data_IF_082778544849
#
_entry.id   IF_082778544849
#
_cell.length_a   1.000
_cell.length_b   1.000
_cell.length_c   1.000
_cell.angle_alpha   90.00
_cell.angle_beta   90.00
_cell.angle_gamma   90.00
#
_symmetry.space_group_name_H-M   'P 1'
#
loop_
_entity.id
_entity.type
_entity.pdbx_description
1 polymer ?
#
# COMPACT_ATOMS: atom_id res chain seq x y z
N UNK A 1 56.01 6.23 55.63
CA UNK A 1 54.90 6.92 54.40
C UNK A 1 54.53 5.31 54.03
N UNK A 2 52.83 5.00 54.39
CA UNK A 2 52.62 3.54 53.41
C UNK A 2 52.09 4.51 51.83
N UNK A 3 52.53 3.44 50.40
CA UNK A 3 50.98 3.31 49.68
C UNK A 3 51.07 2.13 49.41
N UNK A 4 49.99 1.00 49.19
CA UNK A 4 50.00 -0.10 48.70
C UNK A 4 49.71 0.22 47.32
N UNK A 5 50.53 -0.77 46.59
CA UNK A 5 49.91 -1.00 45.08
C UNK A 5 48.54 -2.16 45.50
N UNK A 6 47.80 -1.48 44.52
CA UNK A 6 46.12 -2.37 44.50
C UNK A 6 46.08 -2.45 42.97
N UNK A 7 45.82 -3.01 42.16
CA UNK A 7 45.65 -3.01 40.73
C UNK A 7 44.07 -4.04 41.29
N UNK A 8 42.80 -3.48 40.87
CA UNK A 8 41.37 -4.17 40.81
C UNK A 8 40.97 -4.10 39.44
N UNK A 9 40.91 -4.67 38.70
CA UNK A 9 39.64 -4.96 37.63
C UNK A 9 38.53 -4.78 38.67
N UNK A 10 37.73 -4.04 38.08
CA UNK A 10 36.03 -3.98 38.31
C UNK A 10 35.40 -3.72 37.03
N UNK A 11 35.55 -4.81 35.68
CA UNK A 11 34.38 -4.81 34.79
C UNK A 11 33.26 -3.92 34.31
N UNK A 12 33.55 -3.28 32.96
CA UNK A 12 32.61 -2.14 33.09
C UNK A 12 31.25 -3.26 32.49
N UNK A 13 30.29 -2.76 32.97
CA UNK A 13 29.28 -3.91 32.78
C UNK A 13 28.29 -2.74 31.44
N UNK A 14 29.10 -2.71 30.18
CA UNK A 14 27.83 -2.60 29.41
C UNK A 14 26.86 -3.25 29.16
N UNK A 15 25.63 -2.97 29.74
CA UNK A 15 24.36 -3.32 29.61
C UNK A 15 24.30 -2.52 28.22
N UNK A 16 24.11 -3.56 27.21
CA UNK A 16 23.65 -2.93 25.72
C UNK A 16 21.99 -2.97 26.15
N UNK A 17 21.72 -2.17 26.48
CA UNK A 17 19.92 -2.08 26.02
C UNK A 17 20.16 -1.71 24.81
N UNK A 18 19.87 -2.91 24.15
CA UNK A 18 19.32 -2.88 23.00
C UNK A 18 18.07 -2.54 22.86
N UNK A 19 17.95 -1.35 22.04
CA UNK A 19 16.49 -1.33 21.96
C UNK A 19 15.46 -2.03 20.96
N UNK A 20 14.58 -2.38 22.25
CA UNK A 20 13.30 -3.29 21.81
C UNK A 20 12.69 -2.35 21.01
N UNK A 21 13.17 -2.22 19.57
CA UNK A 21 12.90 -1.17 18.27
C UNK A 21 10.88 -2.07 18.17
N UNK A 22 10.31 -1.80 18.98
CA UNK A 22 8.94 -2.37 18.93
C UNK A 22 8.47 -2.05 17.43
N UNK A 23 8.86 -2.71 16.30
CA UNK A 23 8.69 -3.25 14.97
C UNK A 23 7.22 -2.41 14.46
N UNK A 24 7.26 -0.71 14.33
CA UNK A 24 6.04 -0.50 14.45
C UNK A 24 5.15 -1.03 12.87
N UNK A 25 3.88 -1.34 13.89
CA UNK A 25 3.04 -2.02 13.37
C UNK A 25 2.49 -2.02 11.87
N UNK A 26 2.90 -2.45 10.86
CA UNK A 26 2.76 -2.54 9.70
C UNK A 26 0.87 -2.24 8.69
N UNK A 27 0.84 -1.13 8.51
CA UNK A 27 -0.57 -1.10 7.99
C UNK A 27 -0.84 -0.93 6.61
N UNK A 28 -1.23 -1.91 5.86
CA UNK A 28 -1.79 -1.85 4.72
C UNK A 28 -2.29 -0.87 4.30
N UNK A 29 -1.77 -0.41 2.86
CA UNK A 29 -2.09 1.23 2.48
C UNK A 29 -2.56 0.84 1.36
N UNK A 30 -1.93 0.08 0.67
CA UNK A 30 -2.77 -0.30 -0.94
C UNK A 30 -2.53 -1.42 -1.23
N UNK A 31 -3.50 -2.27 -2.04
CA UNK A 31 -3.74 -3.58 -2.24
C UNK A 31 -4.18 -3.83 -4.01
N UNK A 32 -3.06 -4.09 -4.66
CA UNK A 32 -3.64 -4.13 -6.39
C UNK A 32 -4.29 -5.95 -6.38
N UNK A 33 -5.39 -6.48 -6.77
CA UNK A 33 -5.70 -7.31 -6.58
C UNK A 33 -5.89 -7.97 -8.53
N UNK A 34 -5.06 -9.02 -8.87
CA UNK A 34 -5.88 -9.59 -9.84
C UNK A 34 -7.29 -10.34 -9.99
N UNK A 35 -7.93 -10.36 -10.13
CA UNK A 35 -9.42 -10.87 -10.17
C UNK A 35 -9.30 -11.85 -11.62
N UNK A 36 -9.89 -13.31 -11.73
CA UNK A 36 -10.75 -14.04 -12.53
C UNK A 36 -11.94 -14.66 -11.64
N UNK A 37 -12.76 -14.35 -12.06
CA UNK A 37 -14.06 -14.14 -11.54
C UNK A 37 -13.80 -13.71 -10.20
N UNK A 38 -14.83 -14.32 -9.46
CA UNK A 38 -14.66 -14.11 -7.73
C UNK A 38 -13.59 -14.13 -7.24
N UNK A 39 -12.38 -14.87 -7.64
CA UNK A 39 -11.14 -15.29 -7.23
C UNK A 39 -10.44 -13.90 -7.61
N UNK A 40 -9.18 -14.31 -6.21
CA UNK A 40 -8.63 -13.00 -6.06
C UNK A 40 -7.15 -14.23 -6.12
N UNK A 41 -6.56 -13.51 -8.15
CA UNK A 41 -5.61 -14.80 -8.41
C UNK A 41 -4.09 -14.54 -8.37
N UNK A 42 -3.86 -13.07 -7.81
CA UNK A 42 -2.76 -12.48 -7.47
C UNK A 42 -3.20 -11.54 -6.55
N UNK A 43 -2.04 -10.78 -5.68
CA UNK A 43 -2.46 -9.91 -4.62
C UNK A 43 -0.94 -9.23 -4.72
N UNK A 44 -0.60 -7.83 -4.66
CA UNK A 44 0.24 -7.11 -4.45
C UNK A 44 -0.01 -5.90 -3.01
N UNK A 45 0.27 -6.08 -2.06
CA UNK A 45 0.34 -4.86 -0.69
C UNK A 45 1.31 -4.25 -0.58
N UNK A 46 1.28 -2.81 -0.45
CA UNK A 46 1.69 -1.98 0.10
C UNK A 46 1.44 -1.67 1.52
N UNK A 47 2.62 -1.24 2.26
CA UNK A 47 2.63 -1.25 3.69
C UNK A 47 3.05 -0.16 4.03
N UNK A 48 2.89 0.90 5.26
CA UNK A 48 3.12 1.53 5.94
C UNK A 48 2.92 1.93 7.44
N UNK A 49 3.95 2.87 8.42
CA UNK A 49 3.59 2.94 9.37
C UNK A 49 2.65 3.70 9.92
N UNK A 50 2.27 4.60 9.25
CA UNK A 50 1.45 5.67 9.62
C UNK A 50 0.31 6.09 8.30
N UNK A 51 -0.99 5.82 8.28
CA UNK A 51 -2.12 5.57 7.63
C UNK A 51 -2.40 6.50 6.80
N UNK A 52 -1.86 8.56 7.74
CA UNK A 52 -2.10 9.82 6.64
C UNK A 52 -1.37 9.66 6.06
N UNK A 53 -1.91 10.40 4.63
CA UNK A 53 -0.96 10.16 3.54
C UNK A 53 -0.70 11.66 3.26
N UNK A 54 -1.25 12.86 4.60
CA UNK A 54 -1.02 14.24 4.10
C UNK A 54 -0.17 14.00 5.67
N UNK A 55 0.59 13.19 6.08
CA UNK A 55 1.54 13.21 6.93
C UNK A 55 3.28 13.10 6.11
N UNK A 56 4.04 13.72 6.54
CA UNK A 56 5.51 13.34 5.99
C UNK A 56 6.19 12.97 7.18
N UNK A 57 7.01 12.08 7.32
CA UNK A 57 8.24 11.78 8.19
C UNK A 57 9.26 11.67 8.02
N UNK A 58 10.58 11.68 8.39
CA UNK A 58 11.50 11.23 8.32
C UNK A 58 12.15 9.39 8.78
N UNK A 59 10.75 9.51 10.09
CA UNK A 59 10.65 8.16 10.45
C UNK A 59 9.76 6.79 9.30
N UNK A 60 9.34 7.33 8.09
CA UNK A 60 8.52 6.86 7.44
C UNK A 60 9.09 5.96 7.00
N UNK A 61 8.65 4.35 6.81
CA UNK A 61 8.97 3.17 6.85
C UNK A 61 7.87 2.42 5.97
N UNK A 62 8.27 2.01 4.67
CA UNK A 62 7.14 1.47 3.52
C UNK A 62 7.81 -0.18 3.32
N UNK A 63 7.48 -1.11 2.77
CA UNK A 63 7.73 -2.55 2.63
C UNK A 63 6.03 -2.78 1.18
N UNK A 64 6.68 -3.48 0.76
CA UNK A 64 5.75 -4.50 -0.40
C UNK A 64 6.26 -5.99 -0.42
N UNK A 65 4.67 -6.31 -0.43
CA UNK A 65 4.60 -8.24 -0.85
C UNK A 65 3.90 -8.44 -2.23
N UNK A 66 4.29 -9.05 -2.63
CA UNK A 66 3.87 -9.83 -4.03
C UNK A 66 3.39 -11.46 -3.53
N UNK A 67 2.21 -11.87 -3.07
CA UNK A 67 1.56 -13.11 -3.05
C UNK A 67 1.90 -13.66 -1.22
N UNK A 68 2.43 -12.41 -0.28
CA UNK A 68 2.84 -12.70 0.68
C UNK A 68 4.18 -12.62 1.41
N UNK A 69 4.83 -12.53 -0.33
CA UNK A 69 6.42 -12.56 0.09
C UNK A 69 7.03 -11.21 -0.20
N UNK A 70 7.70 -10.31 0.96
CA UNK A 70 8.31 -9.07 0.66
C UNK A 70 9.47 -8.95 -0.19
N UNK A 71 8.93 -7.92 -1.27
CA UNK A 71 9.93 -7.79 -2.26
C UNK A 71 10.84 -6.44 -1.52
N UNK A 72 12.05 -6.08 -1.99
CA UNK A 72 12.96 -4.84 -2.05
C UNK A 72 12.82 -4.00 -3.36
N UNK A 73 12.58 -3.02 -3.42
CA UNK A 73 12.59 -1.69 -4.39
C UNK A 73 13.08 -0.50 -3.91
N UNK A 74 13.57 0.14 -4.53
CA UNK A 74 14.26 1.82 -4.54
C UNK A 74 13.42 2.41 -3.82
N UNK A 75 13.55 3.20 -2.50
CA UNK A 75 13.25 4.34 -1.66
C UNK A 75 12.42 5.06 -2.79
N UNK A 76 12.79 5.60 -3.39
CA UNK A 76 11.76 6.69 -4.31
C UNK A 76 10.30 6.05 -5.15
N UNK A 77 10.77 5.20 -5.19
CA UNK A 77 9.31 3.76 -5.81
C UNK A 77 8.46 3.61 -4.31
N UNK A 78 8.65 3.36 -3.18
CA UNK A 78 7.74 3.80 -2.21
C UNK A 78 7.58 5.27 -2.14
N UNK A 79 8.34 6.48 -1.99
CA UNK A 79 7.81 7.18 -1.76
C UNK A 79 6.91 7.91 -3.01
N UNK A 80 7.17 7.62 -4.25
CA UNK A 80 6.39 8.00 -5.27
C UNK A 80 4.33 6.94 -5.37
N UNK A 81 4.71 5.94 -5.16
CA UNK A 81 3.29 5.30 -4.39
C UNK A 81 2.85 5.88 -3.50
N UNK A 82 3.50 6.23 -1.92
CA UNK A 82 2.60 7.00 -1.88
C UNK A 82 2.25 8.55 -1.62
N UNK A 83 2.98 8.79 -2.31
CA UNK A 83 2.66 10.77 -2.92
C UNK A 83 1.52 10.00 -4.18
N UNK A 84 1.42 9.21 -4.64
CA UNK A 84 0.20 8.78 -5.83
C UNK A 84 -1.26 8.48 -4.59
N UNK A 85 -0.86 7.78 -3.77
CA UNK A 85 -1.89 7.13 -3.00
C UNK A 85 -2.62 8.50 -2.63
N UNK A 86 -2.34 9.65 -1.83
CA UNK A 86 -3.07 10.68 -1.70
C UNK A 86 -4.08 11.25 -1.97
N UNK A 87 -3.94 11.45 -3.61
CA UNK A 87 -5.09 11.99 -4.12
C UNK A 87 -6.53 11.18 -4.12
N UNK A 88 -6.51 9.90 -4.11
CA UNK A 88 -7.66 8.77 -3.99
C UNK A 88 -7.89 8.19 -2.64
N UNK A 89 -6.97 8.53 -1.70
CA UNK A 89 -7.35 8.18 -0.16
C UNK A 89 -8.96 8.18 0.29
N UNK A 90 -9.31 9.46 -0.07
CA UNK A 90 -10.49 10.20 0.77
C UNK A 90 -11.48 11.36 -0.04
N UNK A 91 -12.41 11.26 0.10
CA UNK A 91 -13.48 12.49 -0.35
C UNK A 91 -13.08 13.60 -1.45
N UNK A 92 -12.14 14.51 -0.65
CA UNK A 92 -11.60 15.82 -0.85
C UNK A 92 -10.71 15.92 -1.70
N UNK A 93 -10.04 14.98 -1.68
CA UNK A 93 -9.50 14.29 -3.36
C UNK A 93 -9.86 13.81 -4.28
N UNK A 94 -10.84 12.60 -4.14
CA UNK A 94 -10.90 11.65 -4.55
C UNK A 94 -12.13 12.37 -5.99
N UNK A 95 -12.79 13.20 -4.86
CA UNK A 95 -14.38 13.46 -5.29
C UNK A 95 -15.34 12.26 -4.45
N UNK A 96 -14.70 11.25 -4.13
CA UNK A 96 -15.49 10.07 -3.83
C UNK A 96 -15.52 9.19 -5.05
N UNK A 97 -15.84 7.94 -4.76
CA UNK A 97 -15.58 6.69 -5.50
C UNK A 97 -16.73 6.40 -6.66
N UNK A 98 -16.72 6.17 -7.58
CA UNK A 98 -18.11 6.30 -8.43
C UNK A 98 -17.96 4.64 -8.38
N UNK A 99 -19.39 3.45 -7.94
CA UNK A 99 -19.27 2.29 -7.84
C UNK A 99 -19.13 2.11 -9.03
N UNK A 100 -19.09 0.51 -9.54
CA UNK A 100 -19.57 -0.05 -10.82
C UNK A 100 -20.69 0.31 -11.28
N UNK A 101 -21.04 0.73 -12.54
CA UNK A 101 -22.06 0.79 -13.14
C UNK A 101 -23.09 -1.35 -13.65
N UNK A 102 -24.31 -0.48 -13.23
CA UNK A 102 -24.76 -1.91 -13.55
C UNK A 102 -24.89 -2.25 -15.50
N UNK A 103 -24.12 -1.72 -16.26
CA UNK A 103 -24.25 -1.78 -17.95
C UNK A 103 -24.62 -3.09 -18.53
N UNK A 104 -25.40 -3.10 -19.12
CA UNK A 104 -25.51 -4.49 -20.15
C UNK A 104 -24.89 -4.57 -21.18
N UNK A 105 -23.81 -4.15 -20.92
CA UNK A 105 -22.59 -4.16 -22.37
C UNK A 105 -22.70 -6.01 -22.54
N UNK A 106 -23.38 -6.18 -23.56
CA UNK A 106 -23.09 -8.01 -24.06
C UNK A 106 -21.36 -7.73 -24.65
N UNK A 107 -21.06 -8.46 -24.11
CA UNK A 107 -19.75 -9.52 -24.04
C UNK A 107 -19.82 -10.63 -24.52
N UNK A 108 -19.92 -10.70 -26.24
CA UNK A 108 -19.96 -11.96 -25.95
C UNK A 108 -18.50 -13.06 -26.60
N UNK A 109 -17.21 -12.63 -25.23
CA UNK A 109 -16.37 -13.53 -25.14
C UNK A 109 -17.00 -15.16 -23.95
N UNK A 110 -16.29 -16.01 -24.09
CA UNK A 110 -16.29 -17.02 -23.34
C UNK A 110 -15.30 -17.48 -21.92
N UNK A 111 -15.04 -18.02 -21.25
CA UNK A 111 -14.05 -17.68 -20.74
C UNK A 111 -14.40 -16.89 -19.16
N UNK A 112 -13.90 -16.82 -18.07
CA UNK A 112 -13.29 -16.12 -16.79
C UNK A 112 -13.45 -14.76 -17.16
N UNK A 113 -13.71 -13.96 -15.96
CA UNK A 113 -13.85 -12.84 -16.22
C UNK A 113 -12.49 -11.99 -15.93
N UNK A 114 -11.74 -11.11 -16.74
CA UNK A 114 -10.28 -11.00 -16.28
C UNK A 114 -10.02 -9.39 -15.65
N UNK A 115 -9.05 -8.92 -14.41
CA UNK A 115 -9.53 -7.65 -15.03
C UNK A 115 -8.73 -7.57 -13.12
N UNK A 116 -8.16 -5.94 -12.88
CA UNK A 116 -7.80 -6.19 -11.80
C UNK A 116 -8.28 -4.60 -11.09
N UNK A 117 -8.31 -4.46 -9.06
CA UNK A 117 -9.19 -3.72 -8.42
C UNK A 117 -7.82 -3.54 -8.03
N UNK A 118 -7.91 -1.93 -7.64
CA UNK A 118 -7.01 -1.10 -6.54
C UNK A 118 -7.60 -0.69 -5.81
N UNK A 119 -7.32 -1.17 -4.15
CA UNK A 119 -8.05 -0.88 -2.99
C UNK A 119 -6.85 -0.33 -2.32
N UNK A 120 -7.78 1.05 -1.85
CA UNK A 120 -6.50 2.44 -1.04
C UNK A 120 -7.24 1.91 0.39
N UNK A 121 -6.25 2.13 1.26
CA UNK A 121 -6.96 2.74 2.87
C UNK A 121 -7.63 4.32 2.79
N UNK A 122 -8.96 3.97 2.70
CA UNK A 122 -9.68 5.41 2.66
C UNK A 122 -9.62 5.79 3.95
N UNK A 123 -9.86 7.04 3.88
CA UNK A 123 -10.12 7.96 5.27
C UNK A 123 -11.38 8.87 5.44
N UNK A 124 -11.62 8.50 6.28
CA UNK A 124 -12.77 9.72 7.10
C UNK A 124 -12.66 10.75 7.72
N UNK A 125 -12.21 12.01 7.53
CA UNK A 125 -12.01 13.45 8.38
C UNK A 125 -13.11 13.87 8.79
N UNK A 126 -12.96 14.17 10.12
CA UNK A 126 -14.00 14.66 10.73
C UNK A 126 -13.35 17.21 10.22
N UNK A 127 -14.31 17.66 10.49
CA UNK A 127 -14.30 18.96 10.21
C UNK A 127 -12.64 19.75 10.97
N UNK A 128 -12.05 18.93 11.96
CA UNK A 128 -11.06 19.55 12.58
C UNK A 128 -9.61 18.40 12.04
N UNK A 129 -10.03 17.89 10.81
CA UNK A 129 -9.31 17.39 9.62
C UNK A 129 -8.07 16.12 10.38
N UNK A 130 -9.03 15.81 11.63
CA UNK A 130 -8.95 14.41 12.24
C UNK A 130 -9.20 12.86 11.38
N UNK A 131 -8.53 12.16 10.97
CA UNK A 131 -9.10 11.08 10.62
C UNK A 131 -10.04 10.02 12.29
N UNK A 132 -11.26 9.81 11.30
CA UNK A 132 -12.33 9.24 12.62
C UNK A 132 -12.34 7.90 12.29
N UNK A 133 -12.53 7.44 11.22
CA UNK A 133 -12.43 6.24 10.36
C UNK A 133 -11.67 5.46 9.37
N UNK A 134 -11.28 4.78 8.55
CA UNK A 134 -10.49 4.33 8.19
C UNK A 134 -10.82 2.48 7.82
N UNK A 135 -10.89 2.43 6.04
CA UNK A 135 -11.27 0.72 5.61
C UNK A 135 -10.46 0.98 4.66
N UNK A 136 -10.35 -0.45 3.91
CA UNK A 136 -9.56 -1.06 2.34
C UNK A 136 -11.06 -0.74 1.75
N UNK A 137 -11.12 0.45 1.04
CA UNK A 137 -11.75 0.56 0.11
C UNK A 137 -11.09 0.19 -1.28
N UNK A 138 -12.10 -0.40 -2.65
CA UNK A 138 -12.05 -0.47 -3.82
C UNK A 138 -11.93 1.12 -4.53
N UNK A 139 -10.70 1.40 -4.81
CA UNK A 139 -10.85 2.75 -5.52
C UNK A 139 -10.69 3.36 -7.42
N UNK A 140 -10.22 1.91 -7.78
CA UNK A 140 -10.29 1.78 -9.07
C UNK A 140 -10.45 0.30 -9.82
N UNK A 141 -11.14 0.00 -10.98
CA UNK A 141 -11.29 -0.94 -11.44
C UNK A 141 -10.37 -1.18 -12.73
N UNK A 142 -9.75 -1.81 -13.42
CA UNK A 142 -9.57 -2.23 -14.71
C UNK A 142 -9.43 -3.38 -15.40
N UNK A 143 -10.04 -3.21 -16.23
CA UNK A 143 -10.77 -4.60 -17.19
C UNK A 143 -9.52 -5.23 -18.17
N UNK A 144 -9.35 -6.16 -17.90
CA UNK A 144 -8.51 -6.75 -18.57
C UNK A 144 -9.20 -7.85 -20.19
N UNK A 145 -10.68 -7.74 -19.81
CA UNK A 145 -10.93 -8.49 -21.10
C UNK A 145 -12.82 -7.90 -20.69
N UNK A 146 -13.96 -8.02 -21.48
CA UNK A 146 -14.67 -7.03 -21.79
C UNK A 146 -16.05 -8.23 -20.72
N UNK A 147 -15.53 -8.92 -19.88
CA UNK A 147 -16.47 -9.74 -19.26
C UNK A 147 -16.36 -9.09 -17.74
N UNK A 148 -15.17 -8.61 -17.14
CA UNK A 148 -14.68 -8.15 -15.94
C UNK A 148 -15.43 -6.57 -16.36
N UNK A 149 -16.52 -6.39 -15.09
CA UNK A 149 -17.86 -5.39 -14.61
C UNK A 149 -17.26 -4.27 -13.76
N UNK A 150 -16.42 -5.14 -12.61
CA UNK A 150 -15.93 -4.24 -11.28
C UNK A 150 -15.01 -2.99 -11.72
N UNK A 151 -15.47 -2.03 -12.45
CA UNK A 151 -14.89 -0.60 -12.36
C UNK A 151 -15.26 0.27 -11.82
N UNK A 152 -14.60 0.51 -10.53
CA UNK A 152 -14.71 1.74 -9.64
C UNK A 152 -13.82 3.03 -10.35
N UNK A 153 -14.09 3.78 -10.19
CA UNK A 153 -13.23 5.15 -10.45
C UNK A 153 -13.50 5.86 -9.58
N UNK A 154 -12.17 7.04 -9.51
CA UNK A 154 -12.49 8.02 -8.56
C UNK A 154 -12.90 9.13 -9.76
N UNK A 155 -14.00 9.86 -9.04
CA UNK A 155 -14.64 11.23 -9.84
C UNK A 155 -14.14 12.45 -10.15
N UNK A 156 -12.84 12.40 -9.08
CA UNK A 156 -11.91 13.78 -9.69
C UNK A 156 -10.61 13.02 -10.37
N UNK A 157 -10.55 13.38 -11.66
CA UNK A 157 -9.86 13.13 -13.01
C UNK A 157 -8.46 12.89 -12.41
N UNK A 158 -7.51 13.73 -11.84
CA UNK A 158 -6.22 13.82 -11.66
C UNK A 158 -6.25 12.22 -10.42
N UNK A 159 -7.02 12.37 -9.26
CA UNK A 159 -7.28 10.98 -8.44
C UNK A 159 -7.25 9.51 -9.20
N UNK A 160 -7.76 9.60 -10.61
CA UNK A 160 -8.26 8.65 -11.62
C UNK A 160 -7.02 8.28 -11.62
N UNK A 161 -5.99 9.34 -12.68
CA UNK A 161 -5.20 9.28 -13.51
C UNK A 161 -3.96 8.48 -12.13
N UNK A 162 -3.63 9.21 -10.95
CA UNK A 162 -2.56 8.93 -10.18
C UNK A 162 -3.02 7.28 -9.82
N UNK A 163 -4.46 6.83 -9.59
CA UNK A 163 -4.65 5.36 -9.45
C UNK A 163 -4.62 4.39 -10.18
N UNK A 164 -4.32 4.89 -11.96
CA UNK A 164 -3.74 4.25 -12.87
C UNK A 164 -2.31 4.05 -12.96
N UNK A 165 -1.56 4.82 -12.42
CA UNK A 165 -0.58 5.43 -12.07
C UNK A 165 0.19 3.95 -11.35
N UNK A 166 -0.01 4.07 -10.36
CA UNK A 166 -1.02 3.19 -8.88
C UNK A 166 -0.38 1.83 -9.26
N UNK A 167 -1.45 1.80 -10.60
CA UNK A 167 -1.63 0.10 -10.95
C UNK A 167 -0.47 -0.48 -12.08
N UNK A 168 -0.06 0.68 -12.68
CA UNK A 168 1.18 0.92 -13.50
C UNK A 168 2.33 0.29 -13.18
N UNK A 169 2.88 1.10 -11.74
CA UNK A 169 3.73 0.98 -10.97
C UNK A 169 4.00 -0.56 -10.47
N UNK A 170 2.65 -0.64 -9.38
CA UNK A 170 2.61 -2.33 -9.19
C UNK A 170 2.77 -3.85 -10.12
N UNK A 171 2.00 -3.41 -10.78
CA UNK A 171 2.27 -4.28 -12.39
C UNK A 171 3.44 -4.45 -12.87
N UNK A 172 3.83 -3.17 -12.90
CA UNK A 172 5.72 -3.57 -13.30
C UNK A 172 6.37 -4.29 -12.54
N UNK A 173 6.40 -4.02 -11.07
CA UNK A 173 6.92 -4.84 -10.62
C UNK A 173 6.59 -6.43 -10.62
N UNK A 174 5.90 -6.98 -11.04
CA UNK A 174 5.34 -8.17 -11.31
C UNK A 174 6.04 -8.62 -12.78
N UNK A 175 6.24 -8.20 -13.44
CA UNK A 175 6.67 -8.19 -14.92
C UNK A 175 8.23 -8.14 -14.45
N UNK A 176 8.61 -7.38 -13.93
CA UNK A 176 10.31 -7.28 -13.23
C UNK A 176 10.83 -8.82 -13.17
N UNK A 177 9.90 -9.76 -12.27
CA UNK A 177 10.21 -10.71 -11.75
C UNK A 177 10.08 -11.47 -10.32
N UNK A 178 9.90 -10.29 -9.74
CA UNK A 178 10.00 -9.98 -7.97
C UNK A 178 9.01 -11.41 -7.78
N UNK A 179 7.98 -11.62 -8.61
CA UNK A 179 7.63 -13.73 -8.06
C UNK A 179 8.61 -14.73 -8.03
N UNK A 180 9.56 -14.51 -8.78
CA UNK A 180 10.05 -15.53 -8.95
C UNK A 180 11.71 -15.49 -7.83
N UNK A 181 12.12 -14.28 -6.92
CA UNK A 181 13.11 -14.78 -6.16
C UNK A 181 12.76 -15.81 -5.01
N UNK A 182 13.74 -17.09 -5.39
CA UNK A 182 13.47 -18.36 -4.48
C UNK A 182 14.28 -18.39 -3.09
#
# INVERSE_FOLDING_TARGET
MKFLIYINMIVISCLAMFPNVVKAEEILLLNLQYKSDKTTTREIQFYGNDIDPNSTSIDDSFSLKIDGKSIEVPEPLYRRLETLRRTFSYDSLSGGIQEPSESIARCNLGGPAEGMILKARYLTYNSEWKIVDHEMRSVFGMAENCLFKELYTPVNSNAREDARGVIEILNTLTLLGYSDSK
#
